data_IF_639545783159
#
_entry.id   IF_639545783159
#
_cell.length_a   1.000
_cell.length_b   1.000
_cell.length_c   1.000
_cell.angle_alpha   90.00
_cell.angle_beta   90.00
_cell.angle_gamma   90.00
#
_symmetry.space_group_name_H-M   'P 1'
#
loop_
_entity.id
_entity.type
_entity.pdbx_description
1 polymer ?
#
# COMPACT_ATOMS: atom_id res chain seq x y z
N UNK A 1 -25.64 -2.81 24.21
CA UNK A 1 -26.37 -2.32 23.46
C UNK A 1 -24.94 -1.82 22.53
N UNK A 2 -24.75 -2.62 21.59
CA UNK A 2 -23.64 -2.88 20.80
C UNK A 2 -24.72 -1.78 19.27
N UNK A 3 -23.87 -0.94 19.67
CA UNK A 3 -24.38 0.17 18.19
C UNK A 3 -22.61 -0.46 16.82
N UNK A 4 -23.98 -1.02 15.95
CA UNK A 4 -23.49 -1.15 14.96
C UNK A 4 -23.35 0.05 14.26
N UNK A 5 -22.23 0.64 13.85
CA UNK A 5 -21.33 1.77 13.14
C UNK A 5 -22.11 1.49 11.72
N UNK A 6 -22.94 1.65 11.08
CA UNK A 6 -22.62 1.57 9.99
C UNK A 6 -20.97 1.61 8.88
N UNK A 7 -20.67 0.69 8.71
CA UNK A 7 -19.53 0.50 8.02
C UNK A 7 -19.42 1.44 6.61
N UNK A 8 -19.29 3.01 6.56
CA UNK A 8 -19.16 3.62 5.65
C UNK A 8 -18.09 3.05 4.72
N UNK A 9 -18.09 3.28 3.21
CA UNK A 9 -17.54 3.32 2.23
C UNK A 9 -16.31 3.74 2.34
N UNK A 10 -16.42 4.51 2.90
CA UNK A 10 -14.41 5.50 3.02
C UNK A 10 -13.94 4.06 4.47
N UNK A 11 -14.14 3.49 5.22
CA UNK A 11 -13.10 2.67 5.62
C UNK A 11 -12.70 1.54 4.91
N UNK A 12 -13.50 1.22 4.22
CA UNK A 12 -13.42 -0.13 2.86
C UNK A 12 -12.03 0.46 2.10
N UNK A 13 -11.56 1.90 1.91
CA UNK A 13 -10.75 2.20 1.06
C UNK A 13 -10.13 2.40 2.14
N UNK A 14 -9.97 2.57 3.06
CA UNK A 14 -8.59 2.46 3.83
C UNK A 14 -7.74 1.30 4.77
N UNK A 15 -9.18 0.41 4.43
CA UNK A 15 -8.41 -0.81 5.34
C UNK A 15 -7.77 -1.43 4.41
N UNK A 16 -7.13 -2.81 4.83
CA UNK A 16 -6.50 -3.74 4.57
C UNK A 16 -7.15 -4.91 4.26
N UNK A 17 -6.64 -5.41 2.89
CA UNK A 17 -7.39 -6.66 2.14
C UNK A 17 -6.42 -7.83 1.66
N UNK A 18 -5.49 -7.29 1.40
CA UNK A 18 -4.59 -8.37 1.25
C UNK A 18 -3.47 -9.21 2.76
N UNK A 19 -4.07 -9.61 3.28
CA UNK A 19 -3.47 -10.33 4.44
C UNK A 19 -3.89 -11.82 3.74
N UNK A 20 -2.76 -12.60 4.00
CA UNK A 20 -2.95 -13.80 3.61
C UNK A 20 -3.67 -14.87 4.88
N UNK A 21 -4.48 -15.99 3.93
CA UNK A 21 -5.34 -16.49 4.05
C UNK A 21 -4.51 -17.86 4.72
N UNK A 22 -4.97 -18.33 5.91
CA UNK A 22 -4.25 -19.65 6.41
C UNK A 22 -4.40 -20.69 5.70
N UNK A 23 -3.57 -21.61 5.61
CA UNK A 23 -2.92 -22.49 4.54
C UNK A 23 -4.04 -23.70 4.89
N UNK A 24 -4.71 -23.78 5.66
CA UNK A 24 -5.27 -25.05 6.08
C UNK A 24 -7.33 -24.51 5.43
N UNK A 25 -6.91 -23.26 4.53
CA UNK A 25 -8.30 -23.21 3.74
C UNK A 25 -8.37 -23.83 2.81
N UNK A 26 -9.55 -24.56 2.44
CA UNK A 26 -9.54 -25.66 1.61
C UNK A 26 -10.76 -25.43 0.78
N UNK A 27 -10.94 -24.30 0.26
CA UNK A 27 -12.23 -23.44 -0.64
C UNK A 27 -13.45 -23.99 0.00
N UNK A 28 -13.72 -22.26 0.02
CA UNK A 28 -15.22 -22.14 0.52
C UNK A 28 -15.70 -22.20 1.53
N UNK A 29 -16.52 -21.29 2.16
CA UNK A 29 -16.91 -19.48 1.88
C UNK A 29 -15.60 -18.80 2.44
N UNK A 30 -15.24 -18.56 1.34
CA UNK A 30 -14.08 -17.37 1.80
C UNK A 30 -14.53 -16.52 2.96
N UNK A 31 -13.67 -16.55 4.64
CA UNK A 31 -13.82 -15.73 5.61
C UNK A 31 -15.28 -14.48 5.19
N UNK A 32 -16.30 -15.28 6.06
CA UNK A 32 -17.43 -14.22 5.77
C UNK A 32 -17.12 -12.43 5.75
N UNK A 33 -16.45 -12.56 6.96
CA UNK A 33 -15.56 -11.43 7.36
C UNK A 33 -14.71 -10.13 6.26
N UNK A 34 -14.33 -10.80 5.09
CA UNK A 34 -13.89 -10.14 4.08
C UNK A 34 -14.44 -9.64 3.43
N UNK A 35 -15.35 -10.00 3.15
CA UNK A 35 -16.61 -9.88 2.38
C UNK A 35 -17.89 -8.81 2.43
N UNK A 36 -18.21 -9.06 3.89
CA UNK A 36 -19.21 -7.73 4.60
C UNK A 36 -18.87 -6.59 4.68
N UNK A 37 -17.73 -6.24 4.49
CA UNK A 37 -16.99 -4.78 4.34
C UNK A 37 -17.03 -4.29 3.31
N UNK A 38 -17.18 -5.08 2.03
CA UNK A 38 -16.96 -4.13 0.63
C UNK A 38 -18.58 -4.23 0.28
N UNK A 39 -19.63 -4.40 0.27
CA UNK A 39 -21.08 -4.39 0.01
C UNK A 39 -21.12 -2.67 0.12
N UNK A 40 -20.49 -2.29 0.68
CA UNK A 40 -20.97 -0.79 0.59
C UNK A 40 -20.06 -0.08 -0.18
N UNK A 41 -19.30 -0.53 -0.94
CA UNK A 41 -18.71 0.47 -1.90
C UNK A 41 -18.41 -0.19 -2.86
N UNK A 42 -19.02 -1.67 -3.14
CA UNK A 42 -19.05 -2.06 -4.28
C UNK A 42 -20.73 -2.86 -4.70
N UNK A 43 -21.30 -2.83 -5.63
CA UNK A 43 -22.57 -3.52 -5.99
C UNK A 43 -22.30 -4.88 -5.49
N UNK A 44 -23.34 -6.21 -4.86
CA UNK A 44 -22.99 -7.34 -4.41
C UNK A 44 -22.06 -8.10 -4.71
N UNK A 45 -22.60 -8.29 -6.72
CA UNK A 45 -21.88 -9.22 -7.15
C UNK A 45 -20.19 -8.42 -7.52
N UNK A 46 -19.70 -7.40 -7.67
CA UNK A 46 -18.27 -7.08 -7.89
C UNK A 46 -17.58 -7.11 -6.05
N UNK A 47 -18.45 -6.69 -5.20
CA UNK A 47 -18.11 -7.63 -3.69
C UNK A 47 -17.80 -8.93 -3.54
N UNK A 48 -18.84 -9.79 -4.63
CA UNK A 48 -18.07 -11.57 -4.66
C UNK A 48 -17.42 -11.84 -5.44
N UNK A 49 -16.82 -10.77 -6.65
CA UNK A 49 -16.03 -11.31 -7.86
C UNK A 49 -14.51 -10.41 -7.05
N UNK A 50 -14.46 -9.57 -6.06
CA UNK A 50 -13.18 -9.19 -5.20
C UNK A 50 -13.10 -10.48 -4.07
N UNK A 51 -13.62 -10.70 -3.69
CA UNK A 51 -13.60 -11.94 -2.81
C UNK A 51 -13.23 -13.56 -3.54
N UNK A 52 -13.19 -13.41 -4.48
CA UNK A 52 -12.71 -14.17 -5.75
C UNK A 52 -11.31 -13.91 -6.38
N UNK A 53 -11.32 -12.69 -6.46
CA UNK A 53 -9.74 -12.36 -6.65
C UNK A 53 -8.79 -12.65 -5.80
N UNK A 54 -9.49 -11.66 -4.64
CA UNK A 54 -8.17 -12.31 -3.31
C UNK A 54 -7.91 -13.90 -3.01
N UNK A 55 -9.10 -14.55 -3.27
CA UNK A 55 -9.48 -16.31 -2.77
C UNK A 55 -8.69 -16.64 -3.79
N UNK A 56 -8.57 -16.48 -4.95
CA UNK A 56 -7.58 -16.97 -6.27
C UNK A 56 -6.39 -16.49 -6.33
N UNK A 57 -5.96 -15.58 -5.44
CA UNK A 57 -4.49 -15.25 -5.65
C UNK A 57 -4.02 -15.80 -4.09
N UNK A 58 -4.44 -16.10 -3.27
CA UNK A 58 -3.75 -17.29 -2.37
C UNK A 58 -3.72 -18.61 -2.53
N UNK A 59 -4.97 -18.85 -3.43
CA UNK A 59 -4.58 -20.16 -4.00
C UNK A 59 -3.46 -20.58 -5.33
N UNK A 60 -2.98 -18.96 -5.71
CA UNK A 60 -1.79 -19.52 -6.45
C UNK A 60 -2.40 -19.83 -8.06
N UNK A 61 -3.50 -19.45 -8.53
CA UNK A 61 -4.73 -19.29 -9.66
C UNK A 61 -4.13 -18.13 -10.10
N UNK A 62 -4.36 -18.04 -11.16
CA UNK A 62 -4.75 -16.96 -12.56
C UNK A 62 -5.60 -16.01 -12.33
N UNK A 63 -4.81 -14.50 -12.03
CA UNK A 63 -5.89 -13.50 -11.42
C UNK A 63 -6.28 -12.57 -12.51
N UNK A 64 -5.56 -12.72 -13.52
CA UNK A 64 -5.52 -11.50 -15.01
C UNK A 64 -6.91 -11.38 -15.39
N UNK A 65 -7.22 -12.65 -16.01
CA UNK A 65 -8.90 -12.08 -16.48
C UNK A 65 -9.96 -11.53 -15.27
N UNK A 66 -10.22 -11.96 -14.42
CA UNK A 66 -10.85 -11.43 -13.54
C UNK A 66 -10.27 -9.73 -13.03
N UNK A 67 -9.44 -9.41 -13.12
CA UNK A 67 -9.16 -8.09 -12.87
C UNK A 67 -9.28 -7.56 -14.02
N UNK A 68 -9.36 -7.70 -14.95
CA UNK A 68 -9.85 -6.87 -15.99
C UNK A 68 -11.10 -7.15 -16.18
N UNK A 69 -11.74 -7.76 -15.78
CA UNK A 69 -13.29 -7.91 -15.59
C UNK A 69 -13.98 -6.96 -14.86
N UNK A 70 -13.09 -6.96 -13.63
CA UNK A 70 -13.27 -6.42 -12.35
C UNK A 70 -13.17 -5.02 -12.75
N UNK A 71 -12.10 -4.32 -13.59
CA UNK A 71 -11.77 -2.96 -13.82
C UNK A 71 -12.40 -2.55 -15.12
N UNK A 72 -13.12 -3.22 -16.45
CA UNK A 72 -14.23 -2.89 -16.99
C UNK A 72 -15.01 -2.72 -16.62
N UNK A 73 -15.98 -3.68 -15.45
CA UNK A 73 -17.34 -3.75 -14.69
C UNK A 73 -17.30 -1.94 -13.71
N UNK A 74 -16.24 -1.49 -13.27
CA UNK A 74 -16.24 -0.54 -11.87
C UNK A 74 -17.11 0.69 -12.81
N UNK A 75 -17.80 0.63 -11.67
CA UNK A 75 -19.37 1.80 -12.37
C UNK A 75 -18.84 3.21 -11.78
N UNK A 76 -17.37 3.42 -10.53
CA UNK A 76 -17.47 4.40 -10.18
C UNK A 76 -16.01 4.46 -9.63
N UNK A 77 -15.48 5.96 -9.54
CA UNK A 77 -14.16 5.85 -8.82
C UNK A 77 -13.93 5.01 -7.75
N UNK A 78 -14.55 5.08 -6.84
CA UNK A 78 -14.30 4.45 -5.83
C UNK A 78 -14.55 2.89 -5.84
N UNK A 79 -14.87 2.41 -6.83
CA UNK A 79 -14.86 0.63 -7.22
C UNK A 79 -13.42 0.39 -7.32
N UNK A 80 -12.89 1.26 -8.82
CA UNK A 80 -11.50 1.64 -9.19
C UNK A 80 -10.39 1.64 -8.20
N UNK A 81 -10.74 2.98 -7.53
CA UNK A 81 -9.95 2.62 -6.09
C UNK A 81 -9.69 1.20 -5.27
N UNK A 82 -10.73 0.79 -5.35
CA UNK A 82 -10.92 -0.17 -4.14
C UNK A 82 -9.98 -1.62 -5.34
N UNK A 83 -10.42 -2.03 -6.16
CA UNK A 83 -9.71 -2.91 -7.03
C UNK A 83 -8.11 -2.60 -7.03
N UNK A 84 -8.03 -1.39 -7.61
CA UNK A 84 -6.81 -1.24 -7.37
C UNK A 84 -5.60 -1.10 -5.74
N UNK A 85 -6.33 -0.64 -5.24
CA UNK A 85 -5.81 -1.24 -4.13
C UNK A 85 -5.50 -2.24 -3.20
N UNK A 86 -6.35 -2.99 -3.22
CA UNK A 86 -6.56 -4.89 -2.99
C UNK A 86 -5.53 -5.38 -4.15
N UNK A 87 -5.45 -5.16 -5.05
CA UNK A 87 -4.67 -5.54 -6.15
C UNK A 87 -3.32 -5.11 -5.63
N UNK A 88 -3.38 -4.30 -5.27
CA UNK A 88 -1.65 -3.70 -4.71
C UNK A 88 -1.31 -4.13 -3.57
N UNK A 89 -2.62 -4.60 -2.77
CA UNK A 89 -2.25 -4.76 -1.21
C UNK A 89 -1.71 -6.34 -1.55
N UNK A 90 -2.26 -7.14 -2.44
CA UNK A 90 -1.94 -8.72 -2.65
C UNK A 90 -0.79 -8.46 -3.11
N UNK A 91 -0.14 -8.11 -3.74
CA UNK A 91 0.88 -7.93 -4.68
C UNK A 91 2.55 -7.67 -3.26
N UNK A 92 1.73 -7.00 -2.92
CA UNK A 92 2.91 -6.12 -1.71
C UNK A 92 2.46 -7.10 -0.74
N UNK A 93 1.91 -7.93 -0.39
CA UNK A 93 2.19 -9.15 1.15
C UNK A 93 2.86 -10.03 0.51
N UNK A 94 3.15 -10.07 -1.08
CA UNK A 94 4.45 -10.95 -1.19
C UNK A 94 5.45 -10.46 -2.02
N UNK A 95 5.60 -9.29 -1.97
CA UNK A 95 6.25 -7.74 -1.78
C UNK A 95 7.00 -8.33 -3.34
N UNK A 96 6.36 -8.01 -4.18
CA UNK A 96 6.24 -8.01 -5.31
C UNK A 96 6.72 -6.82 -6.23
N UNK A 97 7.53 -6.53 -7.07
CA UNK A 97 7.25 -5.71 -7.92
C UNK A 97 6.25 -5.14 -8.44
N UNK A 98 6.15 -3.41 -8.79
CA UNK A 98 4.87 -2.97 -9.33
C UNK A 98 3.79 -2.89 -8.03
N UNK A 99 4.08 -3.36 -6.74
CA UNK A 99 3.12 -3.41 -5.96
C UNK A 99 2.35 -1.55 -5.40
N UNK A 100 3.60 -1.08 -5.46
CA UNK A 100 3.49 0.20 -4.99
C UNK A 100 2.81 1.30 -5.86
N UNK A 101 2.83 0.86 -7.02
CA UNK A 101 2.55 1.62 -8.15
C UNK A 101 0.72 1.77 -7.94
N UNK A 102 0.56 0.26 -7.93
CA UNK A 102 -0.66 0.03 -7.87
C UNK A 102 -1.64 0.89 -6.55
N UNK A 103 -0.86 0.57 -5.64
CA UNK A 103 -1.31 1.20 -4.10
C UNK A 103 -1.22 2.90 -4.52
N UNK A 104 -0.27 3.50 -5.32
CA UNK A 104 -0.43 4.67 -5.23
C UNK A 104 -1.31 5.17 -6.54
N UNK A 105 -1.64 4.63 -7.24
CA UNK A 105 -2.73 4.43 -8.08
C UNK A 105 -4.17 4.37 -7.27
N UNK A 106 -4.20 3.44 -6.96
CA UNK A 106 -5.46 3.38 -5.99
C UNK A 106 -5.71 4.39 -4.87
N UNK A 107 -4.40 4.50 -4.40
CA UNK A 107 -4.60 5.87 -3.31
C UNK A 107 -5.21 7.63 -3.94
N UNK A 108 -4.48 7.54 -4.86
CA UNK A 108 -4.98 8.94 -5.71
C UNK A 108 -6.30 9.20 -6.26
N UNK A 109 -6.89 7.67 -6.52
CA UNK A 109 -8.20 7.68 -7.09
C UNK A 109 -9.21 7.80 -5.59
N UNK A 110 -8.52 7.17 -4.80
CA UNK A 110 -9.80 7.29 -3.40
C UNK A 110 -9.17 8.36 -2.38
N UNK A 111 -8.20 9.21 -2.70
CA UNK A 111 -8.10 10.34 -1.65
C UNK A 111 -9.34 11.22 -1.66
N UNK A 112 -9.62 11.73 -2.99
CA UNK A 112 -11.23 12.49 -2.49
C UNK A 112 -12.59 11.67 -1.72
N UNK A 113 -12.75 10.60 -1.72
CA UNK A 113 -13.36 9.74 -0.84
C UNK A 113 -13.07 9.20 0.08
N UNK A 114 -11.69 9.83 1.19
CA UNK A 114 -11.52 9.90 2.19
C UNK A 114 -11.59 10.78 3.33
N UNK A 115 -11.66 10.14 4.52
CA UNK A 115 -12.04 10.94 5.87
C UNK A 115 -10.73 12.02 6.06
N UNK A 116 -9.72 12.71 6.46
CA UNK A 116 -8.45 13.14 6.73
C UNK A 116 -7.87 12.16 7.89
N UNK A 117 -8.72 11.64 8.52
CA UNK A 117 -7.80 10.91 9.16
C UNK A 117 -7.64 9.52 8.64
N UNK A 118 -8.36 8.60 7.84
CA UNK A 118 -8.28 7.86 6.91
C UNK A 118 -7.04 7.86 5.86
N UNK A 119 -7.51 9.25 5.30
CA UNK A 119 -6.49 9.71 4.17
C UNK A 119 -5.07 9.50 4.89
N UNK A 120 -4.76 10.16 5.94
CA UNK A 120 -3.58 10.23 6.93
C UNK A 120 -2.91 8.83 7.17
N UNK A 121 -4.08 7.89 7.57
CA UNK A 121 -3.81 6.40 7.87
C UNK A 121 -3.07 6.10 6.61
N UNK A 122 -3.91 6.03 5.78
CA UNK A 122 -3.33 5.39 4.46
C UNK A 122 -1.92 5.76 3.75
N UNK A 123 -1.55 7.22 4.33
CA UNK A 123 -0.89 7.92 4.02
C UNK A 123 0.70 7.05 4.36
N UNK A 124 0.70 7.30 5.39
CA UNK A 124 1.66 6.71 6.79
C UNK A 124 1.96 5.50 6.45
N UNK A 125 1.11 4.38 6.10
CA UNK A 125 1.24 3.03 5.75
C UNK A 125 2.27 2.87 4.25
N UNK A 126 1.30 4.12 3.18
CA UNK A 126 2.71 3.90 2.33
C UNK A 126 4.22 4.09 2.39
N UNK A 127 3.89 5.39 2.76
CA UNK A 127 5.21 5.29 3.06
C UNK A 127 6.28 4.72 4.02
N UNK A 128 5.38 3.84 5.18
CA UNK A 128 6.52 2.83 5.41
C UNK A 128 6.88 1.69 4.24
N UNK A 129 5.57 1.11 3.91
CA UNK A 129 5.96 0.28 2.95
C UNK A 129 6.83 0.30 1.81
N UNK A 130 7.47 2.02 1.30
CA UNK A 130 8.20 2.09 0.37
C UNK A 130 9.53 1.74 0.73
N UNK A 131 9.86 1.28 1.88
CA UNK A 131 11.05 0.91 2.69
C UNK A 131 11.40 -0.81 1.97
N UNK A 132 10.18 -1.13 2.09
CA UNK A 132 10.53 -2.62 1.72
C UNK A 132 10.84 -2.58 0.02
N UNK A 133 12.30 -4.07 0.23
CA UNK A 133 12.11 -4.23 -1.03
C UNK A 133 11.66 -5.30 -1.42
N UNK A 134 10.97 -5.28 -2.94
CA UNK A 134 10.57 -5.74 -3.58
C UNK A 134 10.84 -6.66 -4.70
N UNK A 135 10.91 -7.46 -5.38
CA UNK A 135 11.43 -8.26 -5.74
C UNK A 135 10.00 -8.75 -7.07
N UNK A 136 10.91 -9.37 -8.15
CA UNK A 136 9.72 -9.45 -9.39
C UNK A 136 9.52 -11.33 -9.52
N UNK A 137 10.16 -11.96 -7.96
CA UNK A 137 9.33 -13.09 -8.04
C UNK A 137 8.70 -13.12 -6.36
N UNK A 138 7.89 -13.82 -6.27
CA UNK A 138 6.82 -13.80 -5.20
C UNK A 138 7.97 -14.47 -4.01
N UNK A 139 7.77 -13.74 -2.94
CA UNK A 139 8.28 -14.10 -1.18
C UNK A 139 7.15 -14.95 -0.93
N UNK A 140 7.72 -15.67 0.44
CA UNK A 140 6.80 -16.04 1.66
C UNK A 140 5.53 -14.87 1.53
N UNK A 141 3.95 -14.77 1.90
CA UNK A 141 3.49 -13.99 2.37
C UNK A 141 3.61 -13.17 3.70
N UNK A 142 3.39 -12.46 4.11
CA UNK A 142 3.72 -11.78 4.74
C UNK A 142 2.31 -10.73 5.53
N UNK A 143 1.30 -10.85 6.75
CA UNK A 143 0.63 -10.08 7.19
C UNK A 143 1.01 -8.22 6.91
N UNK A 144 0.19 -7.67 7.17
CA UNK A 144 0.25 -5.93 6.90
C UNK A 144 1.26 -5.68 8.40
N UNK A 145 0.75 -6.23 9.71
CA UNK A 145 1.67 -6.02 10.77
C UNK A 145 3.17 -6.64 10.50
N UNK A 146 3.63 -7.48 9.92
CA UNK A 146 4.91 -7.98 9.76
C UNK A 146 5.78 -7.39 8.09
N UNK A 147 4.54 -6.70 7.36
CA UNK A 147 5.13 -6.26 6.17
C UNK A 147 5.95 -4.76 6.98
N UNK A 148 4.99 -3.50 8.02
CA UNK A 148 5.31 -2.81 8.40
C UNK A 148 6.47 -3.21 9.40
N UNK A 149 6.34 -3.84 9.96
CA UNK A 149 7.36 -4.17 10.93
C UNK A 149 9.04 -4.05 10.17
N UNK A 150 9.31 -5.69 8.74
CA UNK A 150 10.00 -5.20 7.92
C UNK A 150 9.98 -4.21 7.40
N UNK A 151 9.60 -3.70 6.74
CA UNK A 151 9.66 -2.07 6.43
C UNK A 151 10.51 -1.29 7.47
N UNK A 152 10.80 -0.95 8.45
CA UNK A 152 10.90 -0.23 9.89
C UNK A 152 12.41 -0.89 9.92
N UNK A 153 12.41 -2.15 9.92
CA UNK A 153 13.47 -2.71 9.89
C UNK A 153 14.71 -2.34 9.42
N UNK A 154 14.63 -2.35 7.64
CA UNK A 154 14.87 -2.09 6.56
C UNK A 154 15.14 -0.28 6.44
N UNK A 155 13.98 0.13 6.73
CA UNK A 155 14.35 1.86 7.24
C UNK A 155 16.00 1.46 8.00
N UNK A 156 15.82 1.37 9.37
CA UNK A 156 16.81 1.85 10.37
C UNK A 156 17.94 0.74 9.45
N UNK A 157 18.37 -0.14 9.29
CA UNK A 157 19.73 -0.81 8.45
C UNK A 157 19.74 0.42 7.72
N UNK A 158 19.10 0.80 6.85
CA UNK A 158 19.68 2.02 5.49
C UNK A 158 20.13 3.14 6.08
N UNK A 159 19.36 3.46 7.43
CA UNK A 159 19.84 5.05 8.51
C UNK A 159 21.22 4.45 8.84
N UNK A 160 21.05 3.37 9.32
CA UNK A 160 22.69 2.73 10.32
C UNK A 160 23.79 3.17 9.65
N UNK A 161 23.50 2.42 7.49
CA UNK A 161 24.36 2.21 6.94
C UNK A 161 24.77 3.67 6.42
N UNK A 162 24.29 4.41 6.48
CA UNK A 162 24.47 6.49 5.73
C UNK A 162 23.91 6.44 4.39
N UNK A 163 23.27 5.10 3.98
CA UNK A 163 22.54 5.47 2.86
C UNK A 163 21.01 6.76 2.39
N UNK A 164 20.65 7.34 3.44
CA UNK A 164 19.94 8.12 4.08
C UNK A 164 20.13 9.87 3.44
N UNK A 165 21.19 9.96 2.74
CA UNK A 165 21.46 11.54 2.37
C UNK A 165 20.53 11.69 1.05
N UNK A 166 19.98 10.82 0.59
CA UNK A 166 18.25 11.27 -0.30
C UNK A 166 17.67 11.79 -0.13
N UNK A 167 17.23 11.38 0.97
CA UNK A 167 15.91 12.29 1.53
C UNK A 167 15.28 13.63 2.37
N UNK A 168 16.96 14.07 2.25
CA UNK A 168 16.73 14.99 3.04
C UNK A 168 15.75 16.45 2.15
N UNK A 169 14.86 17.49 3.12
CA UNK A 169 14.26 18.34 2.14
C UNK A 169 15.29 19.39 1.98
N UNK A 170 15.20 19.44 0.68
CA UNK A 170 15.87 20.64 -0.31
C UNK A 170 16.69 21.80 0.44
N UNK A 171 16.11 22.35 1.56
CA UNK A 171 16.18 23.63 2.54
C UNK A 171 17.50 23.38 3.70
N UNK A 172 18.02 22.21 3.39
CA UNK A 172 19.57 21.88 4.39
C UNK A 172 20.69 22.20 2.92
N UNK A 173 20.93 22.44 2.07
CA UNK A 173 21.84 23.25 1.23
C UNK A 173 22.09 24.20 1.63
N UNK A 174 22.73 24.52 2.92
CA UNK A 174 23.48 25.89 3.18
C UNK A 174 24.69 26.08 2.14
N UNK A 175 25.14 27.08 1.25
CA UNK A 175 26.09 26.95 0.77
C UNK A 175 27.05 27.28 1.87
N UNK A 176 28.20 26.88 1.90
CA UNK A 176 29.20 26.86 2.57
C UNK A 176 29.79 28.08 1.98
N UNK A 177 30.25 29.49 2.46
CA UNK A 177 30.48 30.57 2.51
C UNK A 177 32.17 30.08 3.07
N UNK A 178 32.80 29.54 2.18
CA UNK A 178 34.25 29.46 3.02
C UNK A 178 35.55 31.19 2.70
N UNK A 179 35.04 31.35 3.97
CA UNK A 179 36.19 32.57 4.40
C UNK A 179 37.56 32.19 4.33
N UNK A 180 38.20 31.92 3.68
CA UNK A 180 39.71 31.75 3.37
C UNK A 180 40.38 33.40 3.24
N UNK A 181 40.94 33.62 4.38
CA UNK A 181 41.84 34.45 4.47
C UNK A 181 43.00 34.17 4.05
N UNK A 182 43.74 34.83 3.15
CA UNK A 182 45.40 34.83 2.60
C UNK A 182 45.16 36.82 1.96
N UNK A 183 45.77 37.37 3.23
CA UNK A 183 47.65 37.49 3.20
C UNK A 183 47.79 37.74 1.82
N UNK A 184 48.19 38.91 1.46
CA UNK A 184 49.18 39.27 0.62
C UNK A 184 50.21 40.01 1.54
N UNK A 185 51.25 39.72 2.32
CA UNK A 185 52.91 40.68 2.13
C UNK A 185 53.23 40.37 0.72
N UNK A 186 52.89 41.85 0.16
CA UNK A 186 54.12 41.93 -0.70
C UNK A 186 54.75 43.00 -0.57
N UNK A 187 56.19 42.96 -0.40
CA UNK A 187 57.37 44.38 -0.30
C UNK A 187 57.06 44.99 -1.31
N UNK A 188 57.51 46.54 -1.24
CA UNK A 188 57.91 47.20 -2.91
C UNK A 188 57.77 48.45 -2.52
#
# INVERSE_FOLDING_TARGET
MFSLHMDSPEAALADWHGDPVPTNWHGDPVPTNLASDWLNVTDNRNSDALARLVARYWAGLRCDVLLDELQRNACNAQQTALIDLVWGQLLMARRLEGAMAWLNRGFNTAAPFLSARDYLRVLKRHQTLNWLILDPKPSPPLTLPDLIRLADVTRRLRAANGEDARFAPDSARRPQIDGDSHREDTLG
#
